data_IF_789570636698
#
_entry.id   IF_789570636698
#
_cell.length_a   1.000
_cell.length_b   1.000
_cell.length_c   1.000
_cell.angle_alpha   90.00
_cell.angle_beta   90.00
_cell.angle_gamma   90.00
#
_symmetry.space_group_name_H-M   'P 1'
#
loop_
_entity.id
_entity.type
_entity.pdbx_description
1 polymer ?
#
# COMPACT_ATOMS: atom_id res chain seq x y z
N UNK A 1 24.26 11.17 4.65
CA UNK A 1 24.23 11.43 4.24
C UNK A 1 24.59 11.68 3.59
N UNK A 2 24.49 11.88 3.65
CA UNK A 2 24.55 12.25 3.12
C UNK A 2 25.01 12.69 1.90
N UNK A 3 25.15 12.71 1.53
CA UNK A 3 25.40 12.87 0.44
C UNK A 3 25.35 12.94 0.01
N UNK A 4 26.31 13.34 0.11
CA UNK A 4 26.55 14.13 -1.44
C UNK A 4 25.15 13.94 -2.42
N UNK A 5 24.56 12.65 -2.67
CA UNK A 5 23.23 12.70 -2.78
C UNK A 5 22.35 12.36 -2.40
N UNK A 6 22.05 13.62 -1.74
CA UNK A 6 20.70 14.02 -1.04
C UNK A 6 19.64 14.44 -1.82
N UNK A 7 18.65 13.55 -1.65
CA UNK A 7 17.53 14.41 -2.76
C UNK A 7 16.93 15.40 -2.00
N UNK A 8 16.76 16.28 -2.69
CA UNK A 8 15.83 17.47 -2.43
C UNK A 8 14.33 17.34 -1.46
N UNK A 9 14.43 17.96 -0.63
CA UNK A 9 13.25 18.06 0.18
C UNK A 9 11.27 18.08 -0.60
N UNK A 10 12.07 18.86 -1.92
CA UNK A 10 10.71 18.91 -2.39
C UNK A 10 10.12 17.62 -3.56
N UNK A 11 11.64 16.97 -4.23
CA UNK A 11 11.72 15.58 -5.28
C UNK A 11 10.98 14.76 -3.83
N UNK A 12 11.54 14.51 -2.41
CA UNK A 12 11.31 13.25 -1.21
C UNK A 12 9.95 13.88 -1.60
N UNK A 13 9.27 14.73 -1.11
CA UNK A 13 7.90 15.60 -0.67
C UNK A 13 6.69 15.07 -2.04
N UNK A 14 7.65 14.98 -3.44
CA UNK A 14 7.03 14.54 -4.05
C UNK A 14 5.98 13.12 -4.22
N UNK A 15 7.27 12.37 -4.27
CA UNK A 15 7.32 11.40 -4.08
C UNK A 15 6.54 10.72 -3.14
N UNK A 16 6.47 10.96 -1.83
CA UNK A 16 5.65 10.44 -0.77
C UNK A 16 4.18 10.96 -1.11
N UNK A 17 3.89 12.10 -1.64
CA UNK A 17 2.69 12.57 -2.18
C UNK A 17 1.72 11.66 -2.74
N UNK A 18 2.96 11.31 -3.93
CA UNK A 18 2.02 10.31 -4.89
C UNK A 18 2.06 9.34 -4.79
N UNK A 19 2.73 8.69 -3.50
CA UNK A 19 2.10 7.32 -2.86
C UNK A 19 0.92 7.32 -1.67
N UNK A 20 0.78 8.60 -0.82
CA UNK A 20 -0.34 8.77 -0.65
C UNK A 20 -1.54 8.49 -1.12
N UNK A 21 -1.37 9.66 -2.42
CA UNK A 21 -2.30 9.71 -3.13
C UNK A 21 -2.50 8.10 -3.67
N UNK A 22 -1.97 7.69 -4.30
CA UNK A 22 -2.23 6.06 -4.88
C UNK A 22 -3.07 5.41 -3.90
N UNK A 23 -2.61 5.57 -2.25
CA UNK A 23 -3.36 4.35 -1.34
C UNK A 23 -4.76 5.45 -1.28
N UNK A 24 -4.73 6.51 -1.21
CA UNK A 24 -6.12 7.05 -0.86
C UNK A 24 -7.49 6.93 -2.02
N UNK A 25 -6.37 6.60 -3.48
CA UNK A 25 -7.70 6.40 -4.64
C UNK A 25 -7.80 5.32 -4.76
N UNK A 26 -7.23 3.95 -4.31
CA UNK A 26 -6.84 2.61 -4.19
C UNK A 26 -8.22 2.60 -3.35
N UNK A 27 -7.91 2.76 -2.42
CA UNK A 27 -8.93 2.33 -1.04
C UNK A 27 -10.52 3.39 -1.47
N UNK A 28 -10.45 4.78 -2.08
CA UNK A 28 -11.96 4.99 -2.46
C UNK A 28 -12.59 4.04 -3.70
N UNK A 29 -11.65 3.69 -4.70
CA UNK A 29 -12.50 2.90 -6.10
C UNK A 29 -12.43 1.60 -5.38
N UNK A 30 -11.83 1.22 -4.18
CA UNK A 30 -12.74 -0.40 -4.13
C UNK A 30 -13.72 0.07 -3.53
N UNK A 31 -13.53 0.87 -2.62
CA UNK A 31 -15.41 1.32 -1.69
C UNK A 31 -15.97 1.22 -2.46
N UNK A 32 -16.01 2.37 -3.69
CA UNK A 32 -17.52 2.42 -4.70
C UNK A 32 -17.90 1.29 -5.45
N UNK A 33 -16.48 0.56 -5.56
CA UNK A 33 -16.17 -0.43 -6.82
C UNK A 33 -17.39 -1.72 -6.16
N UNK A 34 -17.60 -1.95 -4.44
CA UNK A 34 -17.46 -3.69 -4.14
C UNK A 34 -18.76 -3.38 -4.16
N UNK A 35 -19.88 -3.04 -4.88
CA UNK A 35 -21.41 -3.53 -4.94
C UNK A 35 -21.34 -4.39 -5.99
N UNK A 36 -20.57 -3.43 -7.45
CA UNK A 36 -20.19 -4.14 -8.60
C UNK A 36 -19.18 -5.29 -8.35
N UNK A 37 -18.55 -5.21 -7.16
CA UNK A 37 -17.98 -6.63 -7.39
C UNK A 37 -17.93 -7.94 -7.08
N UNK A 38 -19.01 -7.12 -6.23
CA UNK A 38 -19.99 -8.44 -5.83
C UNK A 38 -20.96 -9.46 -6.39
N UNK A 39 -21.29 -8.45 -7.42
CA UNK A 39 -22.61 -8.98 -8.28
C UNK A 39 -21.38 -9.68 -9.52
N UNK A 40 -20.39 -9.43 -10.02
CA UNK A 40 -19.50 -9.82 -10.63
C UNK A 40 -18.94 -11.17 -10.34
N UNK A 41 -18.84 -11.17 -8.70
CA UNK A 41 -18.29 -12.74 -8.67
C UNK A 41 -19.30 -13.50 -7.83
N UNK A 42 -20.64 -12.70 -8.15
CA UNK A 42 -21.88 -13.37 -7.32
C UNK A 42 -21.59 -14.27 -5.90
N UNK A 43 -21.45 -13.29 -5.25
CA UNK A 43 -21.46 -13.04 -3.94
C UNK A 43 -22.38 -11.94 -3.35
N UNK A 44 -21.81 -11.83 -2.21
CA UNK A 44 -22.45 -10.73 -0.76
C UNK A 44 -21.89 -9.84 -0.69
N UNK A 45 -21.95 -8.59 -0.70
CA UNK A 45 -21.66 -7.27 -0.20
C UNK A 45 -20.61 -7.69 0.81
N UNK A 46 -21.50 -8.28 2.14
CA UNK A 46 -20.33 -8.67 3.28
C UNK A 46 -19.40 -9.38 3.02
N UNK A 47 -19.65 -10.41 2.30
CA UNK A 47 -18.45 -11.29 1.65
C UNK A 47 -17.06 -10.38 0.95
N UNK A 48 -17.84 -9.60 0.13
CA UNK A 48 -16.74 -8.56 -0.66
C UNK A 48 -15.70 -7.29 -0.05
N UNK A 49 -16.60 -7.23 1.01
CA UNK A 49 -16.06 -6.11 2.39
C UNK A 49 -14.72 -7.23 3.07
N UNK A 50 -14.56 -8.92 3.13
CA UNK A 50 -13.40 -9.11 3.17
C UNK A 50 -12.34 -8.33 2.53
N UNK A 51 -12.55 -8.22 1.14
CA UNK A 51 -11.15 -7.36 0.71
C UNK A 51 -10.55 -5.68 1.16
N UNK A 52 -11.55 -5.72 1.71
CA UNK A 52 -11.32 -4.06 2.31
C UNK A 52 -10.96 -4.66 3.30
N UNK A 53 -11.47 -5.34 4.65
CA UNK A 53 -10.74 -6.18 5.71
C UNK A 53 -9.50 -6.49 5.70
N UNK A 54 -9.13 -7.42 4.76
CA UNK A 54 -7.89 -7.81 4.37
C UNK A 54 -6.88 -7.08 4.17
N UNK A 55 -7.10 -5.93 3.72
CA UNK A 55 -6.26 -5.17 3.27
C UNK A 55 -5.83 -4.02 4.70
N UNK A 56 -6.74 -3.84 5.20
CA UNK A 56 -6.70 -3.00 6.56
C UNK A 56 -5.90 -3.90 7.63
N UNK A 57 -6.29 -5.10 7.52
CA UNK A 57 -5.81 -5.94 8.48
C UNK A 57 -4.24 -5.92 8.49
N UNK A 58 -3.38 -6.36 7.47
CA UNK A 58 -2.33 -6.39 6.56
C UNK A 58 -1.82 -5.02 6.57
N UNK A 59 -2.01 -3.96 6.55
CA UNK A 59 -1.95 -2.68 6.56
C UNK A 59 -1.34 -2.55 8.26
N UNK A 60 -2.15 -3.19 9.24
CA UNK A 60 -2.17 -2.83 10.08
C UNK A 60 -0.58 -3.35 11.05
N UNK A 61 -1.02 -4.98 10.55
CA UNK A 61 0.24 -5.75 10.59
C UNK A 61 2.08 -4.86 10.28
N UNK A 62 1.65 -4.52 9.01
CA UNK A 62 2.92 -3.79 9.03
C UNK A 62 3.60 -2.87 9.92
N UNK A 63 2.86 -1.86 10.62
CA UNK A 63 3.26 -0.59 11.07
C UNK A 63 3.96 -1.11 11.95
N UNK A 64 3.63 -2.06 12.73
CA UNK A 64 4.87 -2.02 13.93
C UNK A 64 6.26 -2.61 13.54
N UNK A 65 6.06 -3.45 12.15
CA UNK A 65 7.28 -3.69 11.36
C UNK A 65 8.30 -2.78 10.84
N UNK A 66 7.80 -1.62 10.63
CA UNK A 66 8.11 -0.81 9.68
C UNK A 66 9.40 0.03 10.34
N UNK A 67 9.84 -0.21 11.38
CA UNK A 67 10.76 1.03 12.23
C UNK A 67 12.01 -0.72 12.12
N UNK A 68 11.59 -1.59 12.31
CA UNK A 68 13.05 -2.86 12.31
C UNK A 68 13.50 -2.58 10.41
N UNK A 69 12.38 -2.39 9.74
CA UNK A 69 12.53 -2.82 8.15
C UNK A 69 13.22 -1.85 8.13
N UNK A 70 13.24 -0.63 8.52
CA UNK A 70 13.93 0.74 7.92
C UNK A 70 15.13 0.24 8.53
N UNK A 71 15.18 0.21 10.07
CA UNK A 71 16.51 0.07 10.64
C UNK A 71 17.32 -0.95 9.93
N UNK A 72 17.19 -2.29 9.50
CA UNK A 72 17.73 -3.44 8.46
C UNK A 72 18.37 -2.91 7.12
N UNK A 73 16.79 -2.39 6.60
CA UNK A 73 17.38 -2.28 4.90
C UNK A 73 17.30 -0.90 4.32
N UNK A 74 17.03 0.45 5.33
CA UNK A 74 17.09 2.08 4.59
C UNK A 74 15.63 2.22 4.78
N UNK A 75 15.13 3.63 4.98
CA UNK A 75 14.14 3.53 4.16
C UNK A 75 14.30 3.87 2.47
N UNK A 76 14.88 4.30 2.33
CA UNK A 76 14.79 4.09 0.31
C UNK A 76 14.54 2.74 -0.22
N UNK A 77 15.04 1.67 0.37
CA UNK A 77 14.68 0.12 -0.47
C UNK A 77 13.84 -0.14 0.32
N UNK A 78 12.76 -0.14 1.65
CA UNK A 78 11.74 -0.42 2.34
C UNK A 78 10.32 0.31 1.12
N UNK A 79 11.09 1.95 1.12
CA UNK A 79 9.74 2.54 0.04
C UNK A 79 9.58 1.70 -1.35
N UNK A 80 10.95 1.50 -1.57
CA UNK A 80 10.84 0.99 -3.29
C UNK A 80 10.20 -0.67 -2.77
N UNK A 81 10.27 -1.30 -2.31
CA UNK A 81 9.60 -2.78 -1.84
C UNK A 81 8.46 -2.31 -1.75
N UNK A 82 7.79 -1.75 -0.95
CA UNK A 82 6.32 -1.21 -0.57
C UNK A 82 5.58 -0.89 -1.56
N UNK A 83 6.39 -0.08 -2.42
CA UNK A 83 5.66 0.82 -3.54
C UNK A 83 5.12 -0.85 -4.47
N UNK A 84 6.40 -1.35 -4.80
CA UNK A 84 6.48 -2.85 -5.62
C UNK A 84 5.19 -3.07 -5.07
N UNK A 85 5.04 -4.22 -3.88
CA UNK A 85 4.01 -4.64 -3.66
C UNK A 85 2.56 -4.08 -3.53
N UNK A 86 2.64 -2.72 -3.30
CA UNK A 86 1.42 -2.27 -3.61
C UNK A 86 1.22 -2.24 -4.93
N UNK A 87 1.50 -1.62 -5.85
CA UNK A 87 1.65 -1.62 -7.29
C UNK A 87 1.04 -2.73 -7.69
N UNK A 88 1.89 -4.12 -7.36
CA UNK A 88 1.75 -5.44 -7.82
C UNK A 88 0.48 -5.81 -7.13
N UNK A 89 -0.45 -5.83 -5.60
CA UNK A 89 -0.73 -6.30 -5.13
C UNK A 89 -2.31 -5.34 -5.91
N UNK A 90 -2.06 -4.57 -6.43
CA UNK A 90 -3.50 -3.65 -7.47
C UNK A 90 -3.67 -4.47 -8.55
N UNK A 91 -2.25 -4.61 -8.98
CA UNK A 91 -2.70 -5.07 -10.39
C UNK A 91 -3.18 -6.95 -10.13
N UNK A 92 -2.71 -7.43 -9.42
CA UNK A 92 -3.30 -8.71 -9.32
C UNK A 92 -4.78 -8.70 -8.96
N UNK A 93 -5.06 -7.44 -8.08
CA UNK A 93 -6.02 -7.42 -7.66
C UNK A 93 -7.45 -6.97 -8.76
N UNK A 94 -7.09 -6.10 -9.90
CA UNK A 94 -7.63 -5.82 -10.93
C UNK A 94 -8.02 -6.98 -11.35
N UNK A 95 -6.74 -8.09 -11.45
CA UNK A 95 -6.98 -9.35 -12.57
C UNK A 95 -7.72 -10.62 -11.71
N UNK A 96 -7.88 -10.64 -10.34
CA UNK A 96 -8.51 -11.13 -9.73
C UNK A 96 -10.14 -12.16 -10.44
N UNK A 97 -9.71 -13.53 -10.37
CA UNK A 97 -10.73 -14.79 -10.97
C UNK A 97 -12.15 -14.80 -9.75
N UNK A 98 -11.77 -14.46 -8.33
CA UNK A 98 -12.56 -15.32 -7.65
C UNK A 98 -12.59 -14.35 -6.25
N UNK A 99 -13.22 -14.29 -5.07
CA UNK A 99 -13.07 -13.50 -3.91
C UNK A 99 -12.00 -13.81 -3.13
N UNK A 100 -11.55 -15.03 -2.93
CA UNK A 100 -10.49 -15.75 -2.42
C UNK A 100 -9.01 -14.83 -2.91
N UNK A 101 -9.19 -14.90 -4.47
CA UNK A 101 -7.84 -14.21 -4.94
C UNK A 101 -7.68 -12.72 -4.84
N UNK A 102 -9.39 -11.91 -4.78
CA UNK A 102 -9.08 -10.44 -4.66
C UNK A 102 -8.82 -10.28 -3.37
N UNK A 103 -9.28 -11.14 -1.88
CA UNK A 103 -8.93 -10.72 -0.62
C UNK A 103 -7.01 -11.21 -0.68
N UNK A 104 -6.86 -12.41 -1.19
CA UNK A 104 -5.47 -12.68 -0.86
C UNK A 104 -4.50 -11.36 -1.69
N UNK A 105 -4.84 -10.88 -3.09
CA UNK A 105 -4.07 -9.32 -3.29
C UNK A 105 -4.08 -8.26 -2.55
N UNK A 106 -5.58 -8.66 -2.33
CA UNK A 106 -5.51 -7.15 -1.08
C UNK A 106 -4.84 -7.07 -0.26
N UNK A 107 -5.08 -8.62 0.46
CA UNK A 107 -3.50 -8.76 1.80
C UNK A 107 -2.10 -8.45 1.05
N UNK A 108 -1.70 -8.56 0.33
CA UNK A 108 -0.45 -8.26 -0.36
C UNK A 108 -0.30 -6.63 -0.71
N UNK A 109 -1.41 -6.25 -1.19
CA UNK A 109 -1.40 -4.70 -1.21
C UNK A 109 -1.42 -4.17 -0.09
N UNK A 110 -2.08 -4.40 0.98
CA UNK A 110 -2.01 -3.83 2.29
C UNK A 110 -0.62 -4.11 2.96
N UNK A 111 -0.09 -4.85 2.69
CA UNK A 111 1.67 -4.99 2.89
C UNK A 111 1.99 -3.88 2.92
N UNK A 112 1.92 -3.53 1.54
CA UNK A 112 2.62 -2.49 0.85
C UNK A 112 2.37 -1.04 1.32
N UNK A 113 1.10 -0.98 1.28
CA UNK A 113 0.72 -0.05 1.64
C UNK A 113 0.67 0.38 2.92
N UNK A 114 0.64 -0.20 4.19
CA UNK A 114 1.49 -0.74 5.27
C UNK A 114 2.42 0.47 5.36
N UNK A 115 3.53 0.21 4.77
CA UNK A 115 5.08 0.58 4.81
C UNK A 115 5.16 1.84 4.15
N UNK A 116 3.92 2.17 3.07
CA UNK A 116 4.51 3.68 2.00
C UNK A 116 4.25 4.66 3.54
N UNK A 117 2.90 4.64 4.43
CA UNK A 117 3.19 5.95 5.02
C UNK A 117 4.08 6.19 6.32
N UNK A 118 4.43 5.42 6.72
CA UNK A 118 5.25 5.61 7.98
C UNK A 118 6.58 5.42 7.13
N UNK A 119 7.03 5.37 6.35
CA UNK A 119 8.12 5.32 5.68
C UNK A 119 8.58 6.48 4.66
N UNK A 120 7.57 7.10 4.21
CA UNK A 120 7.16 7.97 3.79
C UNK A 120 7.62 9.46 4.68
N UNK A 121 6.84 9.18 5.62
CA UNK A 121 7.27 10.19 6.41
C UNK A 121 8.35 9.92 7.31
N UNK A 122 8.89 9.06 7.35
CA UNK A 122 10.64 8.56 7.83
C UNK A 122 11.75 9.38 6.59
N UNK A 123 11.42 9.28 5.82
CA UNK A 123 12.20 9.92 4.47
C UNK A 123 11.80 10.93 4.02
N UNK A 124 10.63 12.07 4.78
CA UNK A 124 10.55 13.62 4.71
C UNK A 124 11.41 14.04 5.89
N UNK A 125 11.72 13.35 6.81
CA UNK A 125 12.19 14.26 8.20
C UNK A 125 13.39 14.06 7.65
N UNK A 126 13.92 12.54 7.20
CA UNK A 126 15.64 12.47 7.06
C UNK A 126 15.93 13.46 6.20
N UNK A 127 15.31 13.71 4.89
CA UNK A 127 15.37 15.47 4.28
C UNK A 127 15.09 16.64 4.63
N UNK A 128 14.59 16.87 5.54
CA UNK A 128 14.05 17.62 6.08
C UNK A 128 15.54 18.37 7.23
#
# INVERSE_FOLDING_TARGET
MRYGVRTPLRTTGLVVLLGVVMTMLDTTIVNVALGTLAGDFHTTLATMQWAVTGYLLALSMTVPITGWAVGRFGSRNVWLVSLLLFVAGSALSAAAWSVVSLVAFRAVQGLGGGLLLPVGQMMLAQAA
#
